data_IF_897120524953
#
_entry.id   IF_897120524953
#
_cell.length_a   1.000
_cell.length_b   1.000
_cell.length_c   1.000
_cell.angle_alpha   90.00
_cell.angle_beta   90.00
_cell.angle_gamma   90.00
#
_symmetry.space_group_name_H-M   'P 1'
#
loop_
_entity.id
_entity.type
_entity.pdbx_description
1 polymer ?
#
# COMPACT_ATOMS: atom_id res chain seq x y z
N UNK A 1 -16.58 -8.17 26.22
CA UNK A 1 -17.19 -8.02 25.07
C UNK A 1 -15.99 -8.35 24.04
N UNK A 2 -15.80 -9.61 23.45
CA UNK A 2 -14.52 -10.66 22.76
C UNK A 2 -15.04 -11.13 21.88
N UNK A 3 -15.20 -10.07 20.39
CA UNK A 3 -15.71 -11.31 19.61
C UNK A 3 -14.28 -10.65 18.28
N UNK A 4 -13.09 -10.01 18.28
CA UNK A 4 -12.73 -9.37 16.76
C UNK A 4 -11.16 -10.60 16.68
N UNK A 5 -10.92 -10.86 17.71
CA UNK A 5 -10.08 -11.79 17.78
C UNK A 5 -9.50 -13.28 17.18
N UNK A 6 -10.68 -14.10 17.05
CA UNK A 6 -11.10 -15.07 16.11
C UNK A 6 -11.01 -14.67 14.84
N UNK A 7 -11.87 -13.42 13.80
CA UNK A 7 -11.70 -13.58 13.00
C UNK A 7 -10.29 -12.98 12.55
N UNK A 8 -9.78 -12.46 12.59
CA UNK A 8 -8.34 -11.73 12.14
C UNK A 8 -7.58 -13.36 12.39
N UNK A 9 -7.30 -14.00 13.55
CA UNK A 9 -6.41 -14.85 12.98
C UNK A 9 -7.05 -15.92 11.87
N UNK A 10 -7.87 -16.45 11.66
CA UNK A 10 -7.91 -17.55 11.16
C UNK A 10 -8.12 -16.85 9.52
N UNK A 11 -8.24 -15.21 9.10
CA UNK A 11 -7.89 -14.63 7.65
C UNK A 11 -6.28 -15.07 7.43
N UNK A 12 -5.62 -14.42 8.87
CA UNK A 12 -4.24 -14.14 8.60
C UNK A 12 -3.56 -16.07 8.40
N UNK A 13 -4.01 -17.27 8.99
CA UNK A 13 -3.79 -18.64 9.13
C UNK A 13 -4.16 -19.11 7.76
N UNK A 14 -5.34 -18.21 6.96
CA UNK A 14 -5.62 -18.72 5.60
C UNK A 14 -4.41 -18.11 4.35
N UNK A 15 -4.10 -16.79 4.93
CA UNK A 15 -3.11 -16.24 4.03
C UNK A 15 -1.68 -17.02 3.97
N UNK A 16 -1.37 -17.00 5.31
CA UNK A 16 -0.27 -18.18 5.16
C UNK A 16 -0.16 -19.85 4.86
N UNK A 17 -1.23 -20.18 4.72
CA UNK A 17 -1.62 -21.17 3.77
C UNK A 17 -1.44 -21.19 2.35
N UNK A 18 -2.50 -20.31 2.29
CA UNK A 18 -2.35 -20.24 0.97
C UNK A 18 -0.97 -19.51 0.36
N UNK A 19 -0.22 -18.63 0.89
CA UNK A 19 1.37 -18.35 1.09
C UNK A 19 2.01 -19.76 1.28
N UNK A 20 2.02 -20.90 1.50
CA UNK A 20 2.74 -22.25 1.96
C UNK A 20 2.22 -22.96 -0.27
N UNK A 21 1.20 -23.39 -0.28
CA UNK A 21 0.59 -23.90 -1.09
C UNK A 21 1.10 -23.23 -2.68
N UNK A 22 1.41 -21.65 -3.14
CA UNK A 22 1.99 -20.50 -3.91
C UNK A 22 3.46 -21.23 -3.89
N UNK A 23 4.01 -20.75 -2.45
CA UNK A 23 5.61 -21.62 -2.79
C UNK A 23 5.82 -22.89 -2.90
N UNK A 24 4.91 -23.81 -2.46
CA UNK A 24 5.25 -25.45 -3.41
C UNK A 24 4.84 -25.59 -4.77
N UNK A 25 3.95 -24.77 -5.43
CA UNK A 25 3.59 -24.52 -6.41
C UNK A 25 5.11 -24.30 -7.51
N UNK A 26 5.75 -22.90 -7.04
CA UNK A 26 6.61 -22.67 -7.67
C UNK A 26 8.24 -23.49 -7.61
N UNK A 27 8.19 -23.82 -6.35
CA UNK A 27 9.17 -25.32 -6.20
C UNK A 27 8.76 -26.17 -7.48
N UNK A 28 7.96 -26.96 -7.64
CA UNK A 28 7.41 -27.53 -8.57
C UNK A 28 7.82 -27.39 -10.14
N UNK A 29 7.31 -26.18 -10.44
CA UNK A 29 7.51 -25.89 -11.91
C UNK A 29 8.88 -25.24 -12.49
N UNK A 30 9.63 -25.08 -11.24
CA UNK A 30 11.28 -25.10 -11.64
C UNK A 30 12.03 -26.61 -11.85
N UNK A 31 11.66 -27.65 -11.29
CA UNK A 31 11.59 -28.86 -11.92
C UNK A 31 11.32 -29.43 -13.10
N UNK A 32 10.42 -28.79 -14.02
CA UNK A 32 9.91 -29.64 -15.32
C UNK A 32 11.05 -28.51 -16.56
N UNK A 33 11.77 -27.88 -16.72
CA UNK A 33 12.29 -26.99 -17.89
C UNK A 33 13.05 -27.50 -18.42
N UNK A 34 13.07 -28.76 -19.66
CA UNK A 34 13.72 -28.85 -20.78
C UNK A 34 13.16 -29.16 -22.07
N UNK A 35 13.63 -28.34 -23.14
CA UNK A 35 13.67 -28.29 -24.35
C UNK A 35 12.11 -27.48 -25.46
N UNK A 36 12.48 -26.77 -26.15
CA UNK A 36 12.63 -26.77 -27.70
C UNK A 36 11.27 -25.64 -27.98
N UNK A 37 12.25 -24.63 -29.13
CA UNK A 37 11.66 -23.68 -30.05
C UNK A 37 11.56 -24.55 -31.46
N UNK A 38 10.59 -23.76 -32.71
CA UNK A 38 10.03 -22.76 -32.44
C UNK A 38 8.65 -23.11 -33.67
N UNK A 39 8.07 -22.33 -33.85
CA UNK A 39 7.90 -22.24 -35.76
C UNK A 39 5.96 -21.07 -35.90
N UNK A 40 6.19 -20.27 -36.60
CA UNK A 40 5.30 -19.25 -37.34
C UNK A 40 4.07 -18.56 -36.91
N UNK A 41 3.98 -17.64 -37.44
CA UNK A 41 2.70 -16.92 -37.29
C UNK A 41 1.79 -16.84 -38.89
N UNK A 42 0.67 -16.66 -38.96
CA UNK A 42 0.74 -15.50 -39.97
C UNK A 42 -0.64 -15.05 -39.37
N UNK A 43 -0.25 -13.57 -40.48
CA UNK A 43 -1.22 -12.07 -39.90
C UNK A 43 -2.97 -12.37 -40.35
N UNK A 44 -3.41 -11.08 -39.87
CA UNK A 44 -4.56 -10.92 -39.96
C UNK A 44 -4.72 -9.17 -39.64
N UNK A 45 -4.97 -8.45 -40.71
CA UNK A 45 -5.42 -7.03 -40.71
C UNK A 45 -5.91 -6.42 -39.68
N UNK A 46 -5.17 -4.96 -38.87
CA UNK A 46 -5.66 -3.92 -38.04
C UNK A 46 -6.87 -3.79 -38.53
N UNK A 47 -8.22 -3.31 -37.29
CA UNK A 47 -8.99 -2.15 -37.65
C UNK A 47 -8.44 -0.54 -36.88
N UNK A 48 -8.35 0.18 -37.54
CA UNK A 48 -7.39 1.58 -37.37
C UNK A 48 -7.69 2.03 -36.89
N UNK A 49 -6.64 3.23 -35.97
CA UNK A 49 -6.22 3.56 -34.59
C UNK A 49 -7.53 4.21 -34.68
N UNK A 50 -8.29 4.01 -33.53
CA UNK A 50 -9.16 5.15 -32.87
C UNK A 50 -8.36 6.01 -32.15
N UNK A 51 -9.45 7.20 -32.74
CA UNK A 51 -9.32 8.83 -32.04
C UNK A 51 -8.25 8.22 -30.77
N UNK A 52 -7.43 8.95 -30.93
CA UNK A 52 -6.40 9.29 -29.08
C UNK A 52 -6.97 9.89 -28.27
N UNK A 53 -7.82 9.08 -27.10
CA UNK A 53 -8.24 9.64 -26.09
C UNK A 53 -7.59 10.86 -25.97
N UNK A 54 -8.53 12.13 -26.09
CA UNK A 54 -7.42 13.25 -25.50
C UNK A 54 -7.54 13.00 -23.60
N UNK A 55 -6.23 13.05 -23.53
CA UNK A 55 -5.89 12.46 -22.09
C UNK A 55 -6.93 14.12 -22.08
N UNK A 56 -7.87 13.44 -20.43
CA UNK A 56 -8.41 14.78 -19.80
C UNK A 56 -7.43 15.30 -18.92
N UNK A 57 -6.51 16.65 -19.45
CA UNK A 57 -5.56 17.39 -18.72
C UNK A 57 -6.46 17.69 -17.81
N UNK A 58 -6.70 17.04 -16.37
CA UNK A 58 -6.90 16.98 -15.45
C UNK A 58 -5.58 18.26 -14.98
N UNK A 59 -6.16 19.82 -14.92
CA UNK A 59 -5.25 20.70 -14.85
C UNK A 59 -5.38 21.15 -13.03
N UNK A 60 -4.62 20.54 -12.76
CA UNK A 60 -4.46 21.30 -11.24
C UNK A 60 -3.78 22.59 -11.19
N UNK A 61 -5.21 23.24 -10.40
CA UNK A 61 -4.61 24.51 -10.40
C UNK A 61 -3.55 24.74 -8.95
N UNK A 62 -2.06 24.76 -9.46
CA UNK A 62 -0.88 24.78 -8.52
C UNK A 62 -1.04 25.94 -7.79
N UNK A 63 -1.78 27.08 -8.14
CA UNK A 63 -1.68 27.80 -7.28
C UNK A 63 -2.55 27.92 -6.36
N UNK A 64 -3.17 27.01 -6.32
CA UNK A 64 -4.38 26.40 -5.17
C UNK A 64 -4.12 26.34 -4.08
N UNK A 65 -4.42 26.66 -2.71
CA UNK A 65 -4.36 26.63 -1.51
C UNK A 65 -3.57 25.21 -0.61
N UNK A 66 -2.34 25.19 -0.32
CA UNK A 66 -1.58 24.12 0.26
C UNK A 66 -1.93 23.38 1.19
N UNK A 67 -2.07 21.87 1.47
CA UNK A 67 -2.22 21.47 2.57
C UNK A 67 -0.99 20.09 2.94
N UNK A 68 -0.92 20.29 4.56
CA UNK A 68 0.55 19.92 4.86
C UNK A 68 0.10 18.22 4.63
N UNK A 69 1.29 17.61 4.10
CA UNK A 69 1.71 16.19 4.65
C UNK A 69 2.59 16.03 5.04
N UNK A 70 2.40 14.42 5.90
CA UNK A 70 3.52 13.46 6.35
C UNK A 70 3.85 12.60 5.75
N UNK A 71 4.91 12.50 5.39
CA UNK A 71 6.03 11.70 4.10
C UNK A 71 5.99 10.51 5.18
N UNK A 72 5.45 9.04 4.66
CA UNK A 72 5.90 7.86 5.10
C UNK A 72 6.63 6.97 3.98
N UNK A 73 7.28 5.81 4.46
CA UNK A 73 8.36 5.15 3.41
C UNK A 73 6.89 4.20 2.74
N UNK A 74 7.13 3.78 1.47
CA UNK A 74 6.26 3.21 0.86
C UNK A 74 6.08 1.95 0.94
N UNK A 75 5.34 0.66 1.21
CA UNK A 75 5.60 -0.85 1.27
C UNK A 75 6.96 -1.25 0.05
N UNK A 76 6.87 -0.40 -1.29
CA UNK A 76 7.69 -0.72 -2.47
C UNK A 76 8.98 0.00 -2.43
N UNK A 77 9.20 0.88 -1.36
CA UNK A 77 10.61 1.70 -0.90
C UNK A 77 10.86 2.62 -2.10
N UNK A 78 10.10 2.76 -3.38
CA UNK A 78 10.12 3.47 -4.22
C UNK A 78 9.80 5.25 -4.38
N UNK A 79 8.73 5.39 -4.43
CA UNK A 79 7.73 6.47 -4.16
C UNK A 79 7.94 6.42 -2.49
N UNK A 80 7.55 7.94 -1.89
CA UNK A 80 6.54 8.11 0.11
C UNK A 80 5.44 7.81 -0.53
N UNK A 81 4.82 7.61 0.46
CA UNK A 81 2.91 7.78 0.98
C UNK A 81 3.21 9.52 1.19
N UNK A 82 2.16 9.73 0.87
CA UNK A 82 1.78 11.41 1.54
C UNK A 82 0.53 10.65 2.05
N UNK A 83 0.34 11.08 3.76
CA UNK A 83 -0.23 11.28 4.68
C UNK A 83 -0.95 12.73 5.05
N UNK A 84 -2.88 12.11 4.84
CA UNK A 84 -2.87 13.79 5.46
C UNK A 84 -3.74 13.58 6.86
N UNK A 85 -3.87 14.09 7.92
CA UNK A 85 -4.25 13.41 8.98
C UNK A 85 -5.35 14.84 9.06
N UNK A 86 -6.50 14.28 9.18
CA UNK A 86 -8.21 14.64 9.24
C UNK A 86 -8.10 15.93 10.77
N UNK A 87 -7.92 17.41 10.47
CA UNK A 87 -8.12 17.64 12.00
C UNK A 87 -8.62 17.63 13.03
N UNK A 88 -8.64 17.40 14.04
CA UNK A 88 -9.72 17.11 15.17
C UNK A 88 -9.68 15.61 15.32
N UNK A 89 -9.71 14.71 14.99
CA UNK A 89 -9.32 13.21 15.24
C UNK A 89 -8.27 12.36 14.91
N UNK A 90 -8.98 11.10 15.18
CA UNK A 90 -7.55 10.18 14.32
C UNK A 90 -7.28 9.65 13.37
N UNK A 91 -8.29 10.11 12.40
CA UNK A 91 -8.57 9.53 11.13
C UNK A 91 -7.59 10.48 10.15
N UNK A 92 -7.31 9.31 8.91
CA UNK A 92 -6.27 9.94 7.91
C UNK A 92 -6.47 9.67 6.81
N UNK A 93 -6.40 9.98 5.67
CA UNK A 93 -6.31 9.62 3.88
C UNK A 93 -4.86 9.50 3.62
N UNK A 94 -4.66 8.19 2.99
CA UNK A 94 -2.82 7.87 2.52
C UNK A 94 -3.32 7.86 1.28
N UNK A 95 -2.12 8.32 0.52
CA UNK A 95 -1.67 8.41 -1.11
C UNK A 95 -0.85 8.11 -1.49
N UNK A 96 -0.82 7.21 -2.22
CA UNK A 96 0.61 6.99 -2.68
C UNK A 96 0.81 7.32 -4.39
N UNK A 97 2.02 6.94 -4.74
CA UNK A 97 2.10 7.88 -6.16
C UNK A 97 1.79 7.64 -7.22
N UNK A 98 1.04 7.94 -8.31
CA UNK A 98 0.90 7.40 -9.32
C UNK A 98 1.57 7.80 -10.18
N UNK A 99 1.69 9.21 -10.79
CA UNK A 99 2.65 9.64 -12.36
C UNK A 99 3.26 10.83 -11.20
N UNK A 100 4.49 11.40 -12.17
CA UNK A 100 5.26 12.65 -12.21
C UNK A 100 5.44 13.40 -13.39
N UNK A 101 4.91 14.72 -13.12
CA UNK A 101 5.17 15.41 -14.21
C UNK A 101 5.87 16.44 -14.30
N UNK A 102 6.05 17.28 -15.07
CA UNK A 102 7.43 18.20 -15.19
C UNK A 102 7.65 19.14 -13.98
N UNK A 103 6.16 19.71 -13.43
CA UNK A 103 6.17 20.66 -12.63
C UNK A 103 6.14 19.78 -10.90
N UNK A 104 4.91 18.59 -11.26
CA UNK A 104 4.10 18.23 -9.87
C UNK A 104 4.44 17.28 -9.83
N UNK A 105 3.88 16.36 -8.76
CA UNK A 105 3.44 14.93 -8.54
C UNK A 105 1.85 14.29 -8.67
N UNK A 106 1.81 13.05 -9.23
CA UNK A 106 0.37 13.40 -8.83
C UNK A 106 0.15 11.51 -8.06
N UNK A 107 -0.53 11.87 -6.91
CA UNK A 107 -0.95 10.61 -5.87
C UNK A 107 -2.39 10.53 -6.07
N UNK A 108 -2.36 9.37 -6.02
CA UNK A 108 -3.73 8.52 -5.66
C UNK A 108 -4.66 8.77 -4.30
N UNK A 109 -5.49 8.31 -3.65
CA UNK A 109 -5.98 7.75 -2.65
C UNK A 109 -6.21 6.40 -2.60
N UNK A 110 -5.34 5.74 -1.22
CA UNK A 110 -5.15 4.03 -1.10
C UNK A 110 -6.55 3.43 -1.14
N UNK A 111 -7.58 4.20 -0.44
CA UNK A 111 -8.76 3.64 0.12
C UNK A 111 -9.78 3.63 -1.14
N UNK A 112 -9.33 4.33 -1.86
CA UNK A 112 -10.55 4.80 -3.32
C UNK A 112 -9.71 3.96 -4.27
N UNK A 113 -8.61 3.49 -4.29
CA UNK A 113 -8.04 2.46 -5.36
C UNK A 113 -7.94 1.41 -4.74
N UNK A 114 -8.46 0.62 -3.85
CA UNK A 114 -8.76 -0.35 -3.04
C UNK A 114 -10.26 -0.73 -3.93
N UNK A 115 -10.94 0.22 -3.65
CA UNK A 115 -12.85 0.40 -4.26
C UNK A 115 -12.40 0.24 -5.96
N UNK A 116 -11.36 0.31 -6.67
CA UNK A 116 -11.32 0.77 -8.03
C UNK A 116 -11.38 2.10 -8.55
N UNK A 117 -11.85 2.73 -7.59
CA UNK A 117 -11.67 4.25 -7.77
C UNK A 117 -10.32 5.33 -7.90
N UNK A 118 -10.38 5.87 -8.82
CA UNK A 118 -8.75 7.16 -8.62
C UNK A 118 -9.16 8.24 -8.32
N UNK A 119 -9.52 8.42 -7.00
CA UNK A 119 -8.62 9.79 -6.48
C UNK A 119 -7.81 10.52 -6.35
N UNK A 120 -7.73 11.31 -7.20
CA UNK A 120 -6.24 11.76 -7.50
C UNK A 120 -5.73 13.19 -6.73
N UNK A 121 -4.54 13.51 -6.12
CA UNK A 121 -4.51 14.74 -5.75
C UNK A 121 -2.96 15.35 -6.45
N UNK A 122 -2.58 16.35 -6.64
CA UNK A 122 -1.46 16.80 -7.35
C UNK A 122 -0.67 17.08 -6.02
N UNK A 123 0.88 17.20 -5.83
CA UNK A 123 1.72 17.54 -4.59
C UNK A 123 2.85 17.93 -5.35
N UNK A 124 3.20 19.40 -4.81
CA UNK A 124 4.69 19.98 -5.36
C UNK A 124 4.86 20.47 -3.64
N UNK A 125 6.33 20.14 -3.60
CA UNK A 125 7.41 20.31 -2.52
C UNK A 125 6.59 19.84 -0.99
N UNK A 126 6.06 18.86 -1.55
CA UNK A 126 5.90 17.14 -0.59
C UNK A 126 4.27 17.99 0.12
N UNK A 127 3.66 19.14 -0.48
CA UNK A 127 2.50 19.30 -0.13
C UNK A 127 1.51 18.90 -0.94
N UNK A 128 0.25 18.72 -0.46
CA UNK A 128 -0.89 18.93 -1.14
C UNK A 128 -1.62 20.14 -1.80
N UNK A 129 -1.95 19.74 -3.19
CA UNK A 129 -2.65 20.74 -3.60
C UNK A 129 -3.87 21.04 -3.59
N UNK A 130 -4.72 21.85 -2.81
CA UNK A 130 -5.72 21.71 -2.56
C UNK A 130 -6.52 20.56 -1.31
N UNK A 131 -7.85 20.73 -0.35
CA UNK A 131 -7.91 19.73 0.65
C UNK A 131 -8.24 18.58 0.24
N UNK A 132 -7.02 17.36 1.12
CA UNK A 132 -7.32 15.90 0.72
C UNK A 132 -8.50 15.54 1.20
N UNK A 133 -9.65 16.61 1.91
CA UNK A 133 -11.15 15.88 3.10
C UNK A 133 -12.25 15.81 1.39
N UNK A 134 -11.70 17.46 0.77
CA UNK A 134 -12.87 18.13 0.37
C UNK A 134 -13.52 16.95 -1.15
N UNK A 135 -11.72 15.88 -1.49
CA UNK A 135 -11.97 15.14 -2.67
C UNK A 135 -13.32 14.04 -2.75
N UNK A 136 -13.38 14.04 -3.49
CA UNK A 136 -14.54 13.15 -3.94
C UNK A 136 -14.42 11.52 -3.81
N UNK A 137 -13.81 11.22 -2.74
CA UNK A 137 -13.84 10.23 -1.80
C UNK A 137 -14.75 9.05 -2.08
N UNK A 138 -14.80 7.45 -2.33
CA UNK A 138 -15.79 6.69 -2.17
C UNK A 138 -15.01 5.98 -0.66
N UNK A 139 -14.47 6.16 0.00
CA UNK A 139 -13.71 5.13 1.35
C UNK A 139 -13.91 6.34 2.26
N UNK A 140 -13.84 5.87 2.99
CA UNK A 140 -13.50 6.64 4.74
C UNK A 140 -12.50 6.76 5.23
N UNK A 141 -11.76 7.66 5.95
CA UNK A 141 -10.59 7.87 6.49
C UNK A 141 -10.45 6.80 7.07
N UNK A 142 -8.98 6.44 7.44
CA UNK A 142 -8.83 5.00 8.06
C UNK A 142 -8.03 6.25 9.48
N UNK A 143 -7.96 4.91 10.93
CA UNK A 143 -7.35 5.38 11.80
C UNK A 143 -5.74 5.40 11.70
N UNK A 144 -5.59 6.32 12.04
CA UNK A 144 -3.50 6.68 11.76
C UNK A 144 -3.16 5.70 12.42
N UNK A 145 -3.26 5.01 13.47
CA UNK A 145 -2.81 4.27 14.44
C UNK A 145 -2.73 2.86 13.67
N UNK A 146 -3.69 2.21 12.99
CA UNK A 146 -4.28 1.14 11.87
C UNK A 146 -3.43 0.97 10.75
N UNK A 147 -3.60 2.45 9.97
CA UNK A 147 -2.82 2.38 9.00
C UNK A 147 -1.46 2.31 8.83
N UNK A 148 -0.92 2.79 9.92
CA UNK A 148 0.75 3.07 10.57
C UNK A 148 1.28 1.55 11.02
N UNK A 149 0.00 0.64 11.81
CA UNK A 149 0.66 -0.95 12.04
C UNK A 149 0.59 -1.80 10.27
N UNK A 150 -0.79 -1.44 10.01
CA UNK A 150 -0.74 -2.31 8.84
C UNK A 150 0.58 -2.21 7.84
N UNK A 151 1.32 -0.60 7.57
CA UNK A 151 2.35 -0.66 7.02
C UNK A 151 3.72 -1.39 7.76
N UNK A 152 3.85 -1.51 8.93
CA UNK A 152 5.10 -2.19 9.47
C UNK A 152 4.81 -3.65 8.93
N UNK A 153 3.65 -4.10 9.86
CA UNK A 153 3.37 -5.80 9.63
C UNK A 153 3.58 -6.10 7.72
N UNK A 154 3.27 -5.17 6.87
CA UNK A 154 3.54 -5.87 6.09
C UNK A 154 5.20 -5.87 5.26
N UNK A 155 5.49 -4.72 5.73
CA UNK A 155 7.01 -4.50 5.82
C UNK A 155 7.71 -5.36 6.45
N UNK A 156 7.85 -5.94 7.53
CA UNK A 156 8.36 -7.02 8.31
C UNK A 156 8.06 -8.43 7.47
N UNK A 157 6.77 -8.84 7.78
CA UNK A 157 6.15 -10.10 6.77
C UNK A 157 7.12 -9.70 5.07
N UNK A 158 7.25 -8.97 4.69
CA UNK A 158 8.10 -8.99 3.47
C UNK A 158 9.25 -8.92 3.65
N UNK A 159 10.10 -9.08 4.42
CA UNK A 159 11.82 -8.49 5.02
C UNK A 159 11.79 -9.98 5.07
N UNK A 160 10.97 -11.05 5.57
CA UNK A 160 11.08 -12.41 6.92
C UNK A 160 10.89 -13.26 4.96
N UNK A 161 10.12 -12.59 4.59
CA UNK A 161 9.71 -13.47 2.82
C UNK A 161 10.63 -13.72 1.92
N UNK A 162 11.70 -12.36 2.39
CA UNK A 162 13.22 -11.78 1.03
C UNK A 162 13.99 -12.65 1.62
N UNK A 163 14.36 -12.77 2.79
CA UNK A 163 15.68 -13.47 3.79
C UNK A 163 15.23 -14.84 4.23
N UNK A 164 16.05 -15.67 3.09
CA UNK A 164 15.65 -17.53 3.43
C UNK A 164 16.54 -17.74 4.77
N UNK A 165 17.06 -16.97 5.80
CA UNK A 165 17.40 -17.52 7.17
C UNK A 165 16.54 -17.12 7.97
N UNK A 166 15.32 -16.61 7.61
CA UNK A 166 13.83 -16.15 8.78
C UNK A 166 13.08 -17.87 9.10
N UNK A 167 14.02 -18.69 7.69
CA UNK A 167 12.59 -20.03 7.24
C UNK A 167 13.32 -20.75 9.14
N UNK A 168 14.05 -20.46 9.69
CA UNK A 168 14.47 -21.67 11.07
C UNK A 168 13.81 -20.32 12.07
N UNK A 169 13.35 -18.94 12.10
CA UNK A 169 12.76 -18.09 13.23
C UNK A 169 12.17 -18.82 13.97
N UNK A 170 11.66 -19.02 15.54
CA UNK A 170 10.20 -19.62 15.19
C UNK A 170 9.08 -18.30 15.21
N UNK A 171 7.94 -18.60 15.15
CA UNK A 171 6.65 -17.73 14.88
C UNK A 171 6.36 -16.79 16.14
N UNK A 172 6.79 -17.42 17.10
CA UNK A 172 6.79 -16.62 18.42
C UNK A 172 7.40 -15.30 18.58
N UNK A 173 9.03 -15.85 17.93
CA UNK A 173 9.77 -15.00 18.17
C UNK A 173 9.95 -13.79 17.32
N UNK A 174 9.46 -14.26 15.92
CA UNK A 174 8.85 -13.25 14.90
C UNK A 174 8.02 -12.07 15.09
N UNK A 175 6.97 -12.89 16.24
CA UNK A 175 5.63 -11.81 16.51
C UNK A 175 6.10 -11.04 17.42
N UNK A 176 6.91 -11.48 18.43
CA UNK A 176 7.82 -10.22 19.54
C UNK A 176 8.68 -9.55 18.79
N UNK A 177 9.42 -9.46 17.81
CA UNK A 177 10.35 -8.78 17.23
C UNK A 177 9.33 -7.36 16.57
N UNK A 178 7.92 -7.84 16.28
CA UNK A 178 6.95 -7.16 15.51
C UNK A 178 6.65 -6.19 16.69
N UNK A 179 5.90 -6.54 17.95
CA UNK A 179 5.96 -6.01 18.91
C UNK A 179 7.13 -4.53 19.43
N UNK A 180 8.22 -5.29 19.50
CA UNK A 180 9.27 -4.53 19.87
C UNK A 180 9.29 -3.30 18.82
N UNK A 181 9.39 -3.53 17.52
CA UNK A 181 9.04 -2.60 16.49
C UNK A 181 7.98 -1.57 16.21
N UNK A 182 7.28 -2.14 17.07
CA UNK A 182 6.24 -0.76 17.41
C UNK A 182 5.96 -0.34 18.50
N UNK A 183 6.59 -0.65 19.27
CA UNK A 183 7.03 -0.10 20.61
C UNK A 183 8.36 1.09 20.24
N UNK A 184 9.36 0.24 19.10
CA UNK A 184 10.06 1.73 18.63
C UNK A 184 9.49 3.02 18.10
N UNK A 185 8.94 2.60 17.02
CA UNK A 185 8.00 3.32 15.98
C UNK A 185 7.00 4.23 15.92
N UNK A 186 6.29 3.87 17.44
CA UNK A 186 5.14 4.99 18.01
C UNK A 186 5.42 6.18 18.87
N UNK A 187 6.75 6.70 18.04
CA UNK A 187 6.59 7.60 18.69
C UNK A 187 7.24 8.03 19.86
N UNK A 188 7.19 9.84 20.79
CA UNK A 188 6.79 10.06 22.32
C UNK A 188 5.44 9.84 22.97
N UNK A 189 4.26 9.36 22.19
CA UNK A 189 3.77 10.09 22.46
C UNK A 189 2.89 8.46 23.06
N UNK A 190 2.51 8.12 24.48
CA UNK A 190 2.45 6.88 24.73
C UNK A 190 0.67 6.47 24.58
N UNK A 191 0.18 7.16 23.86
CA UNK A 191 -1.31 7.21 23.48
C UNK A 191 -1.26 6.67 22.25
N UNK A 192 -0.41 6.81 21.25
CA UNK A 192 -0.79 6.57 19.95
C UNK A 192 0.24 5.32 19.88
N UNK A 193 1.64 4.55 20.88
CA UNK A 193 1.51 3.30 21.13
C UNK A 193 0.88 2.75 21.44
N UNK A 194 -0.25 2.59 22.31
CA UNK A 194 -1.07 1.86 22.95
C UNK A 194 -1.88 1.60 22.11
N UNK A 195 -2.60 2.96 20.57
CA UNK A 195 -3.63 2.60 19.78
C UNK A 195 -2.68 1.50 18.84
N UNK A 196 -1.67 1.74 18.37
CA UNK A 196 -0.83 0.63 17.60
C UNK A 196 -0.56 -0.51 18.19
N UNK A 197 -0.30 -0.71 19.08
CA UNK A 197 -0.09 -2.25 19.98
C UNK A 197 -1.76 -3.07 19.75
N UNK A 198 -2.84 -1.82 20.09
CA UNK A 198 -4.40 -2.34 20.08
C UNK A 198 -4.59 -2.97 18.75
N UNK A 199 -4.00 -2.86 17.42
CA UNK A 199 -4.90 -3.11 16.08
C UNK A 199 -3.97 -3.74 15.89
N UNK A 200 -2.19 -4.36 16.12
CA UNK A 200 -1.33 -5.40 16.01
C UNK A 200 -2.26 -6.26 16.78
#
# INVERSE_FOLDING_TARGET
>A
MLPNFQLNLLTYAALLQQMQSQQQQLLQNQTAGVSGAPVTAPHASAPGPAPRAQRRRCGYDLTAQRYPASIEQSQHGKHAVMRYSVPGGPLCYTFEHLRTNSTYKVYRCRGCAAEKKNTMIAVVDDQFIGDPSSLPHVCLPFKTAQDKVDRLVYTECKKIRSNKRCASTSTRVAWQDMEDLIEECGGEDDTEKSDMLHYF
#
